data_IF_497992830850
#
_entry.id   IF_497992830850
#
_cell.length_a   1.000
_cell.length_b   1.000
_cell.length_c   1.000
_cell.angle_alpha   90.00
_cell.angle_beta   90.00
_cell.angle_gamma   90.00
#
_symmetry.space_group_name_H-M   'P 1'
#
loop_
_entity.id
_entity.type
_entity.pdbx_description
1 polymer ?
#
# COMPACT_ATOMS: atom_id res chain seq x y z
N UNK A 1 6.11 7.75 6.35
CA UNK A 1 4.59 8.02 6.07
C UNK A 1 4.10 7.20 7.67
N UNK A 2 3.19 8.14 8.17
CA UNK A 2 2.82 7.53 9.67
C UNK A 2 1.76 6.39 9.07
N UNK A 3 1.41 5.58 9.82
CA UNK A 3 0.59 4.83 10.15
C UNK A 3 -1.00 5.76 10.40
N UNK A 4 -0.92 7.21 10.51
CA UNK A 4 -2.45 7.96 10.07
C UNK A 4 -2.65 8.38 8.71
N UNK A 5 -1.62 8.19 8.04
CA UNK A 5 -1.79 9.00 6.86
C UNK A 5 -2.20 7.83 5.80
N UNK A 6 -2.18 6.67 6.15
CA UNK A 6 -2.54 5.84 5.43
C UNK A 6 -4.20 5.46 5.68
N UNK A 7 -4.67 5.27 7.02
CA UNK A 7 -5.92 5.74 6.91
C UNK A 7 -6.80 6.89 6.60
N UNK A 8 -6.38 7.82 6.43
CA UNK A 8 -6.97 8.84 5.85
C UNK A 8 -7.01 8.63 4.62
N UNK A 9 -6.31 8.13 3.73
CA UNK A 9 -6.09 7.99 2.09
C UNK A 9 -7.05 6.46 1.67
N UNK A 10 -6.89 5.51 2.84
CA UNK A 10 -7.57 4.50 2.36
C UNK A 10 -9.69 5.13 2.75
N UNK A 11 -9.64 5.72 3.74
CA UNK A 11 -10.99 5.81 4.04
C UNK A 11 -12.22 7.02 3.41
N UNK A 12 -10.45 7.81 2.54
CA UNK A 12 -10.91 8.36 1.30
C UNK A 12 -11.53 7.95 -0.38
N UNK A 13 -11.36 6.19 0.43
CA UNK A 13 -11.41 5.20 -1.47
C UNK A 13 -10.23 4.79 -2.15
N UNK A 14 -9.09 5.41 -1.32
CA UNK A 14 -7.91 5.12 -2.41
C UNK A 14 -7.85 3.94 -2.75
N UNK A 15 -7.00 3.84 -3.36
CA UNK A 15 -5.83 2.58 -3.38
C UNK A 15 -4.70 2.61 -3.03
N UNK A 16 -4.42 2.13 -1.75
CA UNK A 16 -2.68 2.51 -1.02
C UNK A 16 -1.89 1.15 -1.00
N UNK A 17 -0.61 1.17 -1.74
CA UNK A 17 0.30 0.13 -1.81
C UNK A 17 1.14 0.44 -0.39
N UNK A 18 0.87 -0.28 0.48
CA UNK A 18 2.43 -0.31 1.73
C UNK A 18 3.40 -0.99 1.05
N UNK A 19 4.28 -0.52 0.57
CA UNK A 19 5.35 -0.59 0.24
C UNK A 19 6.51 -0.98 1.76
N UNK A 20 7.07 -2.42 1.49
CA UNK A 20 7.99 -3.03 2.34
C UNK A 20 8.99 -3.28 1.74
N UNK A 21 9.48 -4.27 2.59
CA UNK A 21 10.89 -5.27 2.79
C UNK A 21 10.07 -6.25 3.10
N UNK A 22 9.59 -6.73 3.88
CA UNK A 22 9.13 -7.58 4.95
C UNK A 22 7.33 -7.57 4.71
N UNK A 23 6.61 -8.55 3.87
CA UNK A 23 5.19 -8.95 3.81
C UNK A 23 4.51 -9.53 4.91
N UNK A 24 4.96 -9.64 5.72
CA UNK A 24 4.61 -10.14 7.28
C UNK A 24 3.96 -8.67 7.79
N UNK A 25 5.37 -8.00 7.74
CA UNK A 25 5.11 -6.67 8.35
C UNK A 25 4.11 -5.35 7.57
N UNK A 26 4.12 -5.72 6.61
CA UNK A 26 2.63 -4.77 5.52
C UNK A 26 1.62 -5.56 5.94
N UNK A 27 1.50 -6.74 6.05
CA UNK A 27 0.03 -7.61 6.10
C UNK A 27 -0.79 -6.96 7.61
N UNK A 28 0.54 -6.86 8.62
CA UNK A 28 0.44 -6.72 10.08
C UNK A 28 -0.40 -4.97 10.03
N UNK A 29 0.73 -4.07 9.28
CA UNK A 29 -0.51 -2.69 9.06
C UNK A 29 -1.50 -2.85 8.32
N UNK A 30 -1.81 -3.48 7.21
CA UNK A 30 -2.78 -3.75 6.74
C UNK A 30 -4.13 -3.73 7.15
N UNK A 31 -4.04 -5.32 8.25
CA UNK A 31 -4.63 -5.72 9.24
C UNK A 31 -5.02 -4.37 9.95
N UNK A 32 -3.93 -4.08 10.39
CA UNK A 32 -4.03 -2.74 11.29
C UNK A 32 -5.04 -1.67 11.27
N UNK A 33 -5.20 -1.67 9.87
CA UNK A 33 -5.90 -0.27 9.35
C UNK A 33 -6.76 -0.79 9.05
N UNK A 34 -7.73 -1.95 7.92
CA UNK A 34 -8.90 -2.48 8.09
C UNK A 34 -9.81 -2.38 9.07
N UNK A 35 -9.19 -3.06 10.27
CA UNK A 35 -9.38 -3.33 11.95
C UNK A 35 -10.32 -1.77 12.29
N UNK A 36 -8.91 -1.57 12.27
CA UNK A 36 -9.55 -0.10 13.01
C UNK A 36 -9.91 0.99 12.39
N UNK A 37 -10.62 0.49 11.02
CA UNK A 37 -11.53 1.38 9.98
C UNK A 37 -12.67 1.04 10.27
N UNK A 38 -13.82 2.00 10.88
CA UNK A 38 -15.20 2.51 11.07
C UNK A 38 -15.88 2.72 9.41
N UNK A 39 -15.45 2.99 8.70
CA UNK A 39 -15.90 3.38 7.30
C UNK A 39 -16.06 2.16 6.51
N UNK A 40 -17.31 1.09 7.18
CA UNK A 40 -17.99 -0.08 6.41
C UNK A 40 -18.34 0.00 4.55
N UNK A 41 -18.40 0.99 4.03
CA UNK A 41 -18.33 1.43 2.66
C UNK A 41 -17.77 2.35 2.16
N UNK A 42 -15.88 2.05 2.57
CA UNK A 42 -14.73 2.79 1.65
C UNK A 42 -14.60 1.64 0.35
N UNK A 43 -14.79 2.06 -0.80
CA UNK A 43 -14.39 1.34 -1.86
C UNK A 43 -12.56 1.36 -1.83
N UNK A 44 -12.08 1.97 -1.25
CA UNK A 44 -10.44 2.04 -0.54
C UNK A 44 -9.91 0.48 -0.53
N UNK A 45 -8.57 0.53 -1.12
CA UNK A 45 -8.04 -0.76 -1.06
C UNK A 45 -6.82 -0.77 -0.48
N UNK A 46 -6.03 -1.85 0.39
CA UNK A 46 -4.55 -1.91 0.66
C UNK A 46 -4.12 -2.73 0.47
N UNK A 47 -3.16 -2.92 -0.38
CA UNK A 47 -2.16 -3.87 -1.11
C UNK A 47 -0.49 -3.56 -0.68
N UNK A 48 -0.04 -5.24 -0.68
CA UNK A 48 1.34 -5.09 -0.56
C UNK A 48 2.09 -4.44 -1.79
N UNK A 49 3.37 -4.01 -1.53
CA UNK A 49 3.99 -4.33 -2.79
C UNK A 49 5.29 -4.49 -1.69
N UNK A 50 6.00 -5.51 -2.43
CA UNK A 50 7.39 -5.57 -2.07
C UNK A 50 8.48 -4.24 -2.77
N UNK A 51 9.07 -3.81 -1.78
CA UNK A 51 9.87 -2.95 -2.34
C UNK A 51 11.22 -3.14 -1.26
N UNK A 52 12.50 -2.46 -2.15
CA UNK A 52 13.71 -2.60 -1.23
C UNK A 52 14.46 -1.82 -2.19
N UNK A 53 14.73 -0.32 -1.57
CA UNK A 53 15.50 0.78 -2.03
C UNK A 53 17.01 0.60 -2.19
N UNK A 54 17.44 -0.35 -1.03
CA UNK A 54 18.88 -1.05 -1.45
C UNK A 54 19.11 -1.63 -2.35
N UNK A 55 17.48 -2.48 -3.19
CA UNK A 55 18.35 -3.28 -4.39
C UNK A 55 17.52 -2.77 -5.65
N UNK A 56 18.46 -1.87 -6.63
CA UNK A 56 17.24 -1.81 -7.61
C UNK A 56 17.08 -2.77 -8.69
N UNK A 57 17.10 -4.05 -8.56
CA UNK A 57 16.47 -4.94 -9.24
C UNK A 57 15.20 -5.32 -9.05
N UNK A 58 14.70 -5.49 -7.06
CA UNK A 58 13.79 -5.36 -6.66
C UNK A 58 13.12 -4.20 -6.20
N UNK A 59 13.85 -2.57 -7.02
CA UNK A 59 13.05 -1.76 -6.87
C UNK A 59 12.36 -1.46 -8.68
N UNK A 60 12.97 -2.31 -9.64
CA UNK A 60 12.82 -2.46 -10.96
C UNK A 60 11.13 -3.44 -11.02
N UNK A 61 11.52 -4.72 -10.02
CA UNK A 61 10.61 -5.55 -10.08
C UNK A 61 9.31 -5.17 -9.12
N UNK A 62 9.53 -4.30 -8.47
CA UNK A 62 8.18 -2.96 -7.63
C UNK A 62 7.39 -2.65 -9.01
N UNK A 63 8.14 -1.68 -9.34
CA UNK A 63 7.76 -0.45 -10.50
C UNK A 63 7.12 -1.35 -11.61
N UNK A 64 7.68 -2.77 -12.13
CA UNK A 64 6.69 -3.53 -13.41
C UNK A 64 5.25 -4.04 -12.49
N UNK A 65 5.59 -4.96 -11.18
CA UNK A 65 4.16 -5.01 -10.89
C UNK A 65 2.90 -4.03 -10.58
N UNK A 66 3.66 -3.02 -9.88
CA UNK A 66 2.33 -1.93 -10.09
C UNK A 66 1.88 -1.12 -11.53
N UNK A 67 2.82 -1.23 -12.70
CA UNK A 67 2.51 -0.74 -13.83
C UNK A 67 1.82 -1.91 -14.38
N UNK A 68 1.76 -3.29 -13.90
CA UNK A 68 0.52 -3.84 -14.34
C UNK A 68 -0.44 -4.23 -13.67
N UNK A 69 -0.87 -3.58 -12.32
CA UNK A 69 -2.21 -3.10 -11.47
C UNK A 69 -2.54 -2.33 -12.20
N UNK A 70 -1.88 -1.27 -12.71
CA UNK A 70 -2.37 0.23 -12.05
C UNK A 70 -1.58 1.11 -13.68
N UNK A 71 -2.90 1.53 -13.67
CA UNK A 71 -2.31 2.65 -14.74
C UNK A 71 -1.63 3.69 -14.43
N UNK A 72 -1.70 4.48 -13.19
CA UNK A 72 -0.81 5.63 -13.21
C UNK A 72 -0.70 5.62 -11.37
N UNK A 73 0.00 6.15 -10.64
CA UNK A 73 0.40 6.13 -9.51
C UNK A 73 0.42 7.99 -8.90
N UNK A 74 -0.54 8.47 -8.18
CA UNK A 74 -0.90 9.94 -8.40
C UNK A 74 0.27 10.26 -7.18
N UNK A 75 0.72 9.65 -5.80
CA UNK A 75 1.41 10.21 -4.94
C UNK A 75 2.23 9.06 -4.66
N UNK A 76 3.63 9.90 -4.04
CA UNK A 76 4.78 8.45 -3.88
C UNK A 76 5.12 9.05 -2.25
#
# INVERSE_FOLDING_TARGET
>A
MRVMDFKILYAGGATVYVASRSQAKAEAVIKMITEASTSKNTSGELKFLHLDLNDLLVVKAAAESFAQQEDKLDVL
#
